data_IF_874368267410
#
_entry.id   IF_874368267410
#
_cell.length_a   1.000
_cell.length_b   1.000
_cell.length_c   1.000
_cell.angle_alpha   90.00
_cell.angle_beta   90.00
_cell.angle_gamma   90.00
#
_symmetry.space_group_name_H-M   'P 1'
#
loop_
_entity.id
_entity.type
_entity.pdbx_description
1 polymer ?
#
# COMPACT_ATOMS: atom_id res chain seq x y z
N UNK A 1 12.60 20.39 -11.00
CA UNK A 1 11.24 19.84 -10.92
C UNK A 1 11.11 19.27 -12.72
N UNK A 2 11.73 18.83 -13.18
CA UNK A 2 11.31 18.76 -14.75
C UNK A 2 11.54 17.32 -15.11
N UNK A 3 12.17 16.60 -14.10
CA UNK A 3 12.56 15.35 -14.62
C UNK A 3 11.71 14.03 -14.37
N UNK A 4 11.01 14.27 -13.43
CA UNK A 4 10.06 13.49 -12.66
C UNK A 4 9.02 12.89 -13.59
N UNK A 5 8.40 13.99 -13.82
CA UNK A 5 7.12 14.30 -14.58
C UNK A 5 7.21 13.78 -16.01
N UNK A 6 8.50 13.57 -16.69
CA UNK A 6 8.79 13.22 -17.94
C UNK A 6 9.62 11.97 -18.11
N UNK A 7 9.82 11.49 -17.67
CA UNK A 7 9.72 9.72 -17.64
C UNK A 7 9.07 8.81 -17.05
N UNK A 8 8.19 8.84 -15.79
CA UNK A 8 7.55 7.92 -14.92
C UNK A 8 6.09 8.07 -14.49
N UNK A 9 5.59 8.60 -15.19
CA UNK A 9 3.81 8.95 -15.21
C UNK A 9 3.25 8.97 -16.46
N UNK A 10 1.88 8.26 -15.95
CA UNK A 10 1.30 7.40 -17.37
C UNK A 10 0.87 8.62 -17.92
N UNK A 11 0.61 8.93 -18.93
CA UNK A 11 0.03 10.48 -19.66
C UNK A 11 -1.57 10.55 -19.88
N UNK A 12 -2.04 9.53 -19.78
CA UNK A 12 -3.69 9.15 -19.90
C UNK A 12 -4.32 8.36 -18.90
N UNK A 13 -5.62 8.98 -18.62
CA UNK A 13 -6.08 8.04 -17.09
C UNK A 13 -6.43 6.80 -17.39
N UNK A 14 -6.11 6.16 -16.40
CA UNK A 14 -6.07 4.66 -16.41
C UNK A 14 -5.07 3.75 -17.03
N UNK A 15 -4.53 4.68 -17.42
CA UNK A 15 -2.59 3.77 -18.13
C UNK A 15 -1.91 3.62 -16.57
N UNK A 16 -1.14 2.39 -17.18
CA UNK A 16 -0.17 2.00 -16.04
C UNK A 16 1.14 2.18 -17.13
N UNK A 17 2.30 1.97 -16.36
CA UNK A 17 3.68 2.28 -16.70
C UNK A 17 4.35 1.58 -15.52
N UNK A 18 5.00 0.68 -16.16
CA UNK A 18 6.25 -0.02 -14.90
C UNK A 18 7.52 0.10 -15.13
N UNK A 19 8.36 0.17 -14.10
CA UNK A 19 10.01 0.09 -13.84
C UNK A 19 10.15 -1.21 -13.32
N UNK A 20 10.73 -2.05 -14.33
CA UNK A 20 10.93 -3.59 -13.69
C UNK A 20 11.99 -3.61 -13.05
N UNK A 21 13.16 -2.41 -13.24
CA UNK A 21 14.62 -2.52 -12.33
C UNK A 21 14.72 -1.18 -11.41
N UNK A 22 14.12 -1.40 -10.34
CA UNK A 22 14.46 -0.62 -9.38
C UNK A 22 15.02 -1.15 -8.22
N UNK A 23 15.67 -0.35 -7.57
CA UNK A 23 16.38 -1.01 -5.95
C UNK A 23 15.93 0.25 -4.85
N UNK A 24 15.30 0.11 -3.99
CA UNK A 24 14.47 0.30 -2.99
C UNK A 24 14.82 0.12 -1.60
N UNK A 25 15.78 1.72 -0.54
CA UNK A 25 15.96 1.29 0.44
C UNK A 25 17.24 2.17 0.72
N UNK A 26 17.55 2.44 2.23
CA UNK A 26 18.51 3.25 2.38
C UNK A 26 19.71 2.52 2.65
N UNK A 27 19.58 1.47 3.26
CA UNK A 27 20.50 1.01 3.89
C UNK A 27 20.71 -0.64 3.46
N UNK A 28 19.91 -0.93 2.40
CA UNK A 28 20.04 -2.24 2.08
C UNK A 28 19.01 -2.01 0.77
N UNK A 29 19.90 -2.32 -0.79
CA UNK A 29 19.14 -2.10 -2.05
C UNK A 29 18.28 -3.39 -2.01
N UNK A 30 17.03 -3.34 -1.82
CA UNK A 30 16.19 -4.49 -2.25
C UNK A 30 15.77 -4.13 -3.44
N UNK A 31 15.65 -5.30 -5.05
CA UNK A 31 15.86 -5.65 -6.11
C UNK A 31 13.51 -5.44 -6.69
N UNK A 32 13.49 -4.40 -6.77
CA UNK A 32 11.86 -4.39 -6.97
C UNK A 32 11.44 -3.70 -8.23
N UNK A 33 9.90 -3.98 -8.72
CA UNK A 33 9.09 -3.40 -9.92
C UNK A 33 8.45 -2.43 -9.23
N UNK A 34 8.31 -0.77 -10.10
CA UNK A 34 7.64 0.06 -9.55
C UNK A 34 6.23 0.00 -10.64
N UNK A 35 5.19 0.28 -10.14
CA UNK A 35 3.48 0.12 -11.30
C UNK A 35 3.50 1.66 -10.67
N UNK A 36 3.43 2.24 -12.06
CA UNK A 36 2.71 3.55 -11.69
C UNK A 36 1.23 3.25 -12.34
N UNK A 37 0.37 3.36 -11.71
CA UNK A 37 -1.08 3.13 -12.35
C UNK A 37 -2.26 4.92 -12.40
N UNK A 38 -1.93 5.20 -13.55
CA UNK A 38 -3.20 7.00 -13.51
C UNK A 38 -4.29 6.56 -13.32
N UNK A 39 -4.44 7.30 -12.35
CA UNK A 39 -6.44 6.94 -12.14
C UNK A 39 -7.49 7.52 -12.79
N UNK A 40 -8.29 6.89 -13.25
CA UNK A 40 -9.42 7.31 -13.65
C UNK A 40 -10.29 8.25 -12.91
N UNK A 41 -10.76 9.14 -14.31
CA UNK A 41 -11.39 10.19 -13.40
C UNK A 41 -12.40 10.35 -12.61
N UNK A 42 -12.76 9.46 -12.66
CA UNK A 42 -14.22 8.74 -11.62
C UNK A 42 -13.30 8.51 -10.48
N UNK A 43 -12.14 8.14 -10.64
CA UNK A 43 -11.55 7.85 -9.09
C UNK A 43 -10.82 9.04 -8.75
N UNK A 44 -10.13 9.89 -9.78
CA UNK A 44 -9.72 11.18 -8.83
C UNK A 44 -10.63 11.90 -8.43
N UNK A 45 -11.54 12.12 -8.85
CA UNK A 45 -12.79 13.38 -8.52
C UNK A 45 -13.29 12.60 -6.69
N UNK A 46 -13.23 11.33 -7.16
CA UNK A 46 -13.63 10.92 -5.41
C UNK A 46 -12.64 11.09 -4.47
N UNK A 47 -11.10 10.75 -5.02
CA UNK A 47 -10.36 11.37 -4.20
C UNK A 47 -9.82 12.92 -4.22
N UNK A 48 -10.28 13.65 -4.66
CA UNK A 48 -10.13 14.78 -4.72
C UNK A 48 -11.48 15.57 -4.01
N UNK A 49 -12.84 15.08 -3.78
CA UNK A 49 -13.06 15.12 -2.61
C UNK A 49 -12.70 15.23 -1.39
N UNK A 50 -12.38 13.80 -1.02
CA UNK A 50 -11.80 13.70 -0.03
C UNK A 50 -10.61 14.55 0.53
N UNK A 51 -9.95 14.88 -0.26
CA UNK A 51 -8.50 15.70 -0.29
C UNK A 51 -9.08 17.39 0.27
N UNK A 52 -10.44 17.77 -0.40
CA UNK A 52 -11.15 18.69 0.05
C UNK A 52 -11.82 18.79 1.45
N UNK A 53 -12.20 17.87 1.94
CA UNK A 53 -12.85 17.38 3.08
C UNK A 53 -11.85 17.62 4.07
N UNK A 54 -10.51 16.60 3.57
CA UNK A 54 -9.42 17.23 4.65
C UNK A 54 -9.13 18.26 4.85
N UNK A 55 -8.74 19.23 4.28
CA UNK A 55 -7.90 20.70 4.02
C UNK A 55 -9.15 21.28 4.94
N UNK A 56 -10.61 21.24 4.71
CA UNK A 56 -11.65 22.47 5.53
C UNK A 56 -11.19 22.59 7.11
N UNK A 57 -10.83 21.27 7.97
CA UNK A 57 -11.31 21.28 9.15
C UNK A 57 -9.83 21.59 9.84
N UNK A 58 -8.61 21.56 8.47
CA UNK A 58 -7.54 21.61 8.95
C UNK A 58 -6.60 23.14 8.54
N UNK A 59 -7.35 24.23 7.95
CA UNK A 59 -6.86 25.35 7.19
C UNK A 59 -5.42 24.82 6.74
N UNK A 60 -5.18 23.73 6.05
CA UNK A 60 -3.41 23.41 5.55
C UNK A 60 -3.94 22.63 4.03
N UNK A 61 -3.59 23.45 3.28
CA UNK A 61 -3.30 22.97 1.48
C UNK A 61 -2.62 21.86 1.43
N UNK A 62 -2.28 20.81 0.65
CA UNK A 62 -1.84 19.98 0.02
C UNK A 62 -0.91 20.48 -0.68
N UNK A 63 0.29 19.96 -0.86
CA UNK A 63 1.71 20.85 -1.77
C UNK A 63 1.41 20.21 -3.11
N UNK A 64 2.15 21.16 -3.89
CA UNK A 64 1.81 20.56 -5.13
C UNK A 64 2.07 19.22 -5.63
N UNK A 65 3.10 19.17 -5.28
CA UNK A 65 4.09 17.39 -5.37
C UNK A 65 3.12 16.77 -4.97
N UNK A 66 2.42 16.69 -3.71
CA UNK A 66 1.12 15.58 -2.88
C UNK A 66 0.41 15.71 -3.84
N UNK A 67 -0.27 16.69 -4.77
CA UNK A 67 -1.51 16.83 -5.67
C UNK A 67 -0.83 15.87 -6.96
N UNK A 68 0.24 16.05 -7.22
CA UNK A 68 0.55 15.27 -8.49
C UNK A 68 0.91 13.98 -8.36
N UNK A 69 1.30 13.59 -6.61
CA UNK A 69 1.16 12.32 -6.13
C UNK A 69 -0.08 11.69 -6.48
N UNK A 70 -1.14 12.13 -5.79
CA UNK A 70 -2.30 12.29 -5.50
C UNK A 70 -3.13 11.24 -6.87
N UNK A 71 -3.17 11.96 -8.01
CA UNK A 71 -3.19 11.30 -9.26
C UNK A 71 -3.09 9.88 -10.01
N UNK A 72 -1.85 9.37 -8.60
CA UNK A 72 -1.49 8.22 -9.21
C UNK A 72 -1.79 6.69 -7.98
N UNK A 73 -1.90 6.03 -8.48
CA UNK A 73 -1.51 4.64 -7.47
C UNK A 73 -0.10 4.61 -7.79
N UNK A 74 0.78 3.95 -6.83
CA UNK A 74 2.21 3.32 -6.66
C UNK A 74 2.41 2.04 -6.49
N UNK A 75 2.30 0.87 -6.80
CA UNK A 75 2.81 -0.34 -6.76
C UNK A 75 4.08 -0.88 -6.16
N UNK A 76 4.55 -1.65 -5.52
CA UNK A 76 6.04 -1.92 -5.38
C UNK A 76 5.97 -3.41 -4.85
N UNK A 77 6.52 -4.27 -5.77
CA UNK A 77 6.91 -5.89 -5.84
C UNK A 77 8.03 -6.01 -6.48
N UNK A 78 8.39 -7.02 -5.70
CA UNK A 78 9.36 -8.12 -5.73
C UNK A 78 9.13 -9.57 -6.87
N UNK A 79 7.84 -9.37 -6.78
CA UNK A 79 7.34 -10.57 -7.76
C UNK A 79 7.82 -10.65 -9.71
N UNK A 80 8.44 -11.39 -9.88
CA UNK A 80 9.26 -11.79 -11.08
C UNK A 80 7.90 -11.28 -12.03
N UNK A 81 7.96 -10.54 -13.41
CA UNK A 81 7.29 -10.12 -14.19
C UNK A 81 6.32 -11.13 -15.27
N UNK A 82 6.97 -12.58 -14.79
CA UNK A 82 6.43 -13.27 -15.81
C UNK A 82 5.68 -14.41 -14.84
N UNK A 83 5.66 -13.96 -13.33
CA UNK A 83 4.61 -14.54 -12.95
C UNK A 83 3.54 -13.82 -12.39
N UNK A 84 3.67 -12.68 -12.55
CA UNK A 84 2.72 -11.16 -12.26
C UNK A 84 3.35 -10.22 -12.98
N UNK A 85 2.46 -10.47 -14.25
CA UNK A 85 2.37 -9.28 -15.94
C UNK A 85 1.63 -7.81 -14.45
N UNK A 86 2.24 -6.57 -15.08
CA UNK A 86 2.04 -5.20 -14.12
C UNK A 86 0.29 -5.35 -14.26
N UNK A 87 -0.42 -5.62 -15.40
CA UNK A 87 -2.00 -5.32 -15.72
C UNK A 87 -2.58 -6.19 -14.05
N UNK A 88 -2.03 -7.00 -13.82
CA UNK A 88 -3.00 -7.94 -12.51
C UNK A 88 -2.15 -7.58 -11.07
N UNK A 89 -0.94 -6.76 -11.03
CA UNK A 89 -0.81 -5.87 -9.87
C UNK A 89 -1.44 -5.63 -8.69
N UNK A 90 -2.72 -4.40 -9.68
CA UNK A 90 -3.59 -3.65 -9.31
C UNK A 90 -4.83 -4.97 -8.81
N UNK A 91 -5.19 -5.76 -9.69
CA UNK A 91 -5.92 -6.90 -9.01
C UNK A 91 -6.24 -7.86 -7.74
N UNK A 92 -4.62 -8.33 -7.91
CA UNK A 92 -3.59 -8.53 -6.94
C UNK A 92 -3.88 -7.64 -5.26
N UNK A 93 -3.42 -6.55 -5.56
CA UNK A 93 -3.64 -5.27 -4.49
C UNK A 93 -4.72 -5.53 -3.79
N UNK A 94 -5.81 -5.66 -4.83
CA UNK A 94 -6.97 -5.55 -4.04
C UNK A 94 -7.74 -6.22 -3.08
N UNK A 95 -6.74 -8.09 -3.07
CA UNK A 95 -7.36 -9.02 -2.50
C UNK A 95 -6.61 -8.73 -1.04
N UNK A 96 -5.82 -7.64 -1.00
CA UNK A 96 -5.15 -7.52 0.59
C UNK A 96 -6.50 -7.29 1.29
N UNK A 97 -7.12 -6.24 0.81
CA UNK A 97 -8.41 -5.38 1.22
C UNK A 97 -9.34 -6.50 1.53
N UNK A 98 -9.64 -7.19 0.66
CA UNK A 98 -10.56 -8.30 0.91
C UNK A 98 -10.74 -9.26 2.46
N UNK A 99 -8.90 -9.62 2.25
CA UNK A 99 -8.69 -10.37 3.02
C UNK A 99 -8.75 -9.82 5.25
N UNK A 100 -7.93 -8.70 5.09
CA UNK A 100 -8.41 -7.54 6.19
C UNK A 100 -9.90 -7.61 6.32
N UNK A 101 -10.82 -7.44 5.11
CA UNK A 101 -12.05 -7.26 5.82
C UNK A 101 -12.69 -8.49 6.36
N UNK A 102 -12.38 -10.10 5.99
CA UNK A 102 -12.71 -10.80 6.21
C UNK A 102 -11.92 -10.99 7.56
N UNK A 103 -10.83 -10.68 8.10
CA UNK A 103 -10.39 -10.79 9.18
C UNK A 103 -11.26 -9.97 10.40
N UNK A 104 -11.63 -9.04 9.88
CA UNK A 104 -11.83 -7.85 10.61
C UNK A 104 -13.68 -8.21 10.97
N UNK A 105 -14.17 -9.16 10.21
CA UNK A 105 -15.43 -9.80 10.25
C UNK A 105 -15.07 -10.87 11.31
N UNK A 106 -14.46 -11.92 11.46
CA UNK A 106 -14.21 -12.69 12.31
C UNK A 106 -13.72 -12.53 13.73
N UNK A 107 -12.67 -11.24 13.38
CA UNK A 107 -12.51 -10.68 14.55
C UNK A 107 -14.07 -9.95 15.57
N UNK A 108 -14.50 -9.59 14.52
CA UNK A 108 -16.00 -9.29 15.48
C UNK A 108 -16.94 -10.16 15.93
N UNK A 109 -16.71 -10.86 14.50
CA UNK A 109 -17.83 -12.03 15.04
C UNK A 109 -17.60 -12.82 16.47
N UNK A 110 -16.51 -13.37 16.88
CA UNK A 110 -15.82 -14.37 17.84
C UNK A 110 -15.03 -13.51 18.65
N UNK A 111 -15.07 -11.91 18.70
CA UNK A 111 -14.55 -11.73 19.47
C UNK A 111 -13.22 -12.02 19.88
N UNK A 112 -12.38 -12.40 18.76
CA UNK A 112 -10.93 -12.69 19.26
C UNK A 112 -9.71 -11.64 19.70
N UNK A 113 -10.29 -10.60 19.79
CA UNK A 113 -9.22 -9.46 20.16
C UNK A 113 -9.76 -9.22 21.43
N UNK A 114 -10.80 -10.13 22.13
CA UNK A 114 -10.84 -10.10 23.78
C UNK A 114 -9.86 -11.01 24.07
N UNK A 115 -9.36 -12.16 23.01
CA UNK A 115 -9.11 -12.70 24.47
C UNK A 115 -7.29 -12.05 25.27
N UNK A 116 -7.33 -11.78 26.33
CA UNK A 116 -6.09 -11.43 26.86
C UNK A 116 -5.23 -12.49 27.74
N UNK A 117 -5.65 -13.78 27.31
CA UNK A 117 -5.22 -14.41 27.77
C UNK A 117 -3.67 -15.26 26.47
N UNK A 118 -3.29 -14.64 26.00
CA UNK A 118 -1.59 -15.13 25.28
C UNK A 118 -0.92 -14.65 26.52
N UNK A 119 -0.75 -15.99 27.43
CA UNK A 119 0.50 -15.95 28.27
C UNK A 119 1.53 -15.61 27.48
N UNK A 120 2.35 -14.61 27.82
CA UNK A 120 3.61 -14.00 27.36
C UNK A 120 4.29 -15.74 27.70
N UNK A 121 5.14 -16.10 26.86
CA UNK A 121 5.72 -17.48 27.30
C UNK A 121 6.98 -17.16 27.98
N UNK A 122 7.35 -15.75 27.94
CA UNK A 122 8.69 -15.53 28.42
C UNK A 122 8.64 -15.20 30.19
N UNK A 123 7.55 -15.28 30.56
CA UNK A 123 6.54 -15.42 31.90
C UNK A 123 6.36 -16.41 32.42
N UNK A 124 6.34 -17.48 31.79
CA UNK A 124 6.01 -18.94 32.76
C UNK A 124 6.82 -20.01 33.08
N UNK A 125 7.15 -20.07 34.36
CA UNK A 125 8.55 -20.74 34.86
C UNK A 125 8.18 -22.56 34.54
N UNK A 126 6.98 -22.78 34.33
CA UNK A 126 7.09 -24.25 33.71
C UNK A 126 7.48 -24.92 32.39
N UNK A 127 7.97 -23.69 31.65
CA UNK A 127 8.50 -23.72 29.93
C UNK A 127 10.02 -23.61 30.04
N UNK A 128 10.60 -25.06 29.37
CA UNK A 128 11.92 -24.92 28.87
C UNK A 128 12.29 -23.60 28.36
N UNK A 129 13.70 -23.01 29.12
CA UNK A 129 14.58 -21.96 28.52
C UNK A 129 15.00 -21.79 26.72
N UNK A 130 14.88 -22.99 26.42
CA UNK A 130 15.11 -23.39 24.94
C UNK A 130 14.08 -22.91 24.13
N UNK A 131 12.39 -22.51 24.14
CA UNK A 131 11.35 -22.06 23.93
C UNK A 131 11.21 -20.31 23.90
N UNK A 132 11.87 -19.60 25.19
CA UNK A 132 11.77 -18.72 25.41
C UNK A 132 12.51 -17.32 24.35
N UNK A 133 11.21 -17.28 23.06
CA UNK A 133 11.79 -16.27 21.83
C UNK A 133 11.93 -14.80 23.26
#
# INVERSE_FOLDING_TARGET
MSKFKRFFAPESPGETFELKHAYIGDKQQLFARVIFNRLTEKQFQKRQAKITEKEKPKNRAYSEKSKLVAVLNVYVTNTPWEWVPMEQVHELYTLRWQIEIVFKTWKSLFKIDHNRNVKRISNNPSIPSELKV
#
